data_IF_900454557952
#
_entry.id   IF_900454557952
#
_cell.length_a   1.000
_cell.length_b   1.000
_cell.length_c   1.000
_cell.angle_alpha   90.00
_cell.angle_beta   90.00
_cell.angle_gamma   90.00
#
_symmetry.space_group_name_H-M   'P 1'
#
loop_
_entity.id
_entity.type
_entity.pdbx_description
1 polymer ?
#
# COMPACT_ATOMS: atom_id res chain seq x y z
N UNK A 1 4.06 -3.83 22.50
CA UNK A 1 3.53 -3.94 21.08
C UNK A 1 2.97 -2.52 20.21
N UNK A 2 3.95 -3.15 19.02
CA UNK A 2 3.68 -2.09 17.74
C UNK A 2 2.70 -2.13 17.23
N UNK A 3 2.27 -1.26 16.66
CA UNK A 3 0.99 -1.35 15.48
C UNK A 3 1.52 -0.61 14.54
N UNK A 4 1.90 -1.51 13.08
CA UNK A 4 2.03 -0.87 11.59
C UNK A 4 0.70 -1.63 10.99
N UNK A 5 0.70 -0.36 9.95
CA UNK A 5 -0.36 -0.42 8.90
C UNK A 5 -0.32 -0.27 7.46
N UNK A 6 -0.59 -0.88 7.12
CA UNK A 6 -0.40 -1.11 5.72
C UNK A 6 -1.71 -1.68 5.16
N UNK A 7 -2.02 -0.49 4.17
CA UNK A 7 -2.47 -0.39 3.06
C UNK A 7 -2.11 -0.80 1.55
N UNK A 8 -2.71 -1.26 1.09
CA UNK A 8 -2.55 -1.18 -0.53
C UNK A 8 -3.47 -0.07 -1.07
N UNK A 9 -2.95 0.96 -1.41
CA UNK A 9 -3.30 2.17 -2.35
C UNK A 9 -3.29 2.16 -3.51
N UNK A 10 -4.02 1.07 -4.47
CA UNK A 10 -3.63 1.41 -5.23
C UNK A 10 -4.64 2.64 -6.65
N UNK A 11 -3.18 3.69 -5.82
CA UNK A 11 -3.56 5.10 -7.14
C UNK A 11 -3.01 4.78 -8.40
N UNK A 12 -3.84 5.56 -9.25
CA UNK A 12 -3.46 5.14 -10.88
C UNK A 12 -2.52 5.55 -11.24
N UNK A 13 -1.13 5.15 -10.97
CA UNK A 13 -0.09 5.84 -12.54
C UNK A 13 0.94 5.00 -13.09
N UNK A 14 -0.08 5.49 -14.56
CA UNK A 14 0.01 4.81 -15.59
C UNK A 14 1.37 4.74 -16.18
N UNK A 15 2.13 3.78 -16.72
CA UNK A 15 3.58 3.87 -17.81
C UNK A 15 3.14 4.36 -19.18
N UNK A 16 3.15 5.10 -19.43
CA UNK A 16 2.74 5.92 -21.26
C UNK A 16 3.95 5.36 -22.22
N UNK A 17 5.16 5.20 -21.55
CA UNK A 17 6.16 4.39 -22.67
C UNK A 17 5.88 3.00 -22.93
N UNK A 18 6.10 2.20 -21.51
CA UNK A 18 5.56 0.72 -21.67
C UNK A 18 4.52 0.02 -21.09
N UNK A 19 3.57 0.04 -21.55
CA UNK A 19 2.27 -0.16 -20.78
C UNK A 19 2.31 -1.84 -20.76
N UNK A 20 2.31 -1.97 -19.27
CA UNK A 20 2.37 -3.75 -19.07
C UNK A 20 1.55 -4.47 -19.69
N UNK A 21 1.93 -5.42 -20.63
CA UNK A 21 1.35 -6.42 -21.07
C UNK A 21 0.33 -6.92 -20.59
N UNK A 22 -1.07 -7.19 -21.51
CA UNK A 22 -2.22 -7.84 -20.77
C UNK A 22 -2.11 -9.17 -20.13
N UNK A 23 -1.30 -10.18 -20.51
CA UNK A 23 -0.97 -11.60 -20.57
C UNK A 23 -0.34 -11.54 -19.19
N UNK A 24 0.32 -10.76 -18.04
CA UNK A 24 0.82 -10.58 -17.15
C UNK A 24 -0.25 -9.86 -15.98
N UNK A 25 -1.70 -9.34 -16.38
CA UNK A 25 -1.90 -8.57 -15.12
C UNK A 25 -3.35 -9.25 -14.40
N UNK A 26 -3.36 -9.44 -13.07
CA UNK A 26 -4.54 -9.69 -12.24
C UNK A 26 -5.78 -9.22 -11.77
N UNK A 27 -5.58 -7.66 -12.51
CA UNK A 27 -6.53 -6.07 -12.85
C UNK A 27 -6.44 -5.83 -13.86
N UNK A 28 -7.12 -5.50 -14.86
CA UNK A 28 -7.90 -4.84 -15.92
C UNK A 28 -6.83 -3.32 -16.05
N UNK A 29 -6.19 -3.26 -15.40
CA UNK A 29 -5.17 -1.83 -14.74
C UNK A 29 -3.70 -1.60 -15.58
N UNK A 30 -3.45 -0.59 -16.44
CA UNK A 30 -2.44 -0.25 -16.59
C UNK A 30 -1.61 0.92 -15.71
N UNK A 31 -1.77 0.62 -14.18
CA UNK A 31 -1.25 1.67 -13.44
C UNK A 31 -0.33 0.67 -12.76
N UNK A 32 0.71 1.39 -12.06
CA UNK A 32 1.57 0.76 -11.32
C UNK A 32 0.97 0.88 -9.66
N UNK A 33 1.30 -0.25 -9.30
CA UNK A 33 0.45 -0.37 -7.48
C UNK A 33 1.72 -0.18 -6.62
N UNK A 34 1.24 0.51 -5.85
CA UNK A 34 2.44 0.86 -4.55
C UNK A 34 1.70 0.46 -3.13
N UNK A 35 2.29 0.03 -2.32
CA UNK A 35 2.31 -0.67 -0.83
C UNK A 35 2.96 0.54 0.03
N UNK A 36 2.44 0.97 0.86
CA UNK A 36 2.38 2.06 2.09
C UNK A 36 2.21 1.30 2.93
N UNK A 37 3.10 1.12 3.98
CA UNK A 37 3.29 0.67 5.27
C UNK A 37 3.64 2.13 6.15
N UNK A 38 3.12 2.23 7.19
CA UNK A 38 2.96 3.39 8.28
C UNK A 38 3.33 2.42 9.57
N UNK A 39 4.11 3.04 10.67
CA UNK A 39 4.26 2.50 12.07
C UNK A 39 3.37 3.45 12.22
N UNK A 40 2.47 3.23 13.65
CA UNK A 40 1.68 4.11 14.33
C UNK A 40 2.10 3.97 15.76
N UNK A 41 2.41 5.37 16.50
CA UNK A 41 3.16 5.10 18.19
C UNK A 41 1.58 5.87 19.01
N UNK A 42 1.84 5.89 19.73
CA UNK A 42 1.01 6.70 20.89
C UNK A 42 0.72 8.31 20.26
N UNK A 43 1.62 8.88 19.93
CA UNK A 43 1.67 10.10 18.94
C UNK A 43 2.40 10.62 18.10
N UNK A 44 1.32 10.15 17.39
CA UNK A 44 1.27 10.57 15.93
C UNK A 44 2.46 8.92 14.73
N UNK A 45 2.81 9.17 13.84
CA UNK A 45 2.76 7.89 13.37
C UNK A 45 4.67 8.10 13.24
N UNK A 46 5.13 6.92 12.99
CA UNK A 46 6.53 6.62 12.98
C UNK A 46 7.21 6.17 11.65
N UNK A 47 7.93 5.58 11.69
CA UNK A 47 8.40 5.37 9.92
C UNK A 47 7.43 5.14 8.99
N UNK A 48 7.80 5.31 7.58
CA UNK A 48 6.95 5.15 6.61
C UNK A 48 7.96 4.32 5.59
N UNK A 49 7.38 3.74 5.22
CA UNK A 49 7.79 2.77 4.04
C UNK A 49 6.43 2.62 2.53
N UNK A 50 7.50 3.11 1.50
CA UNK A 50 6.94 2.80 0.29
C UNK A 50 7.60 2.41 -0.48
N UNK A 51 6.54 1.45 -1.32
CA UNK A 51 7.31 0.44 -2.29
C UNK A 51 6.51 -0.03 -3.73
N UNK A 52 6.83 0.20 -5.04
CA UNK A 52 6.34 -0.03 -5.97
C UNK A 52 6.49 -1.51 -6.38
N UNK A 53 5.03 -2.12 -6.15
CA UNK A 53 4.69 -3.50 -6.08
C UNK A 53 5.06 -3.82 -8.13
N UNK A 54 5.67 -4.85 -8.55
CA UNK A 54 5.34 -5.67 -9.89
C UNK A 54 4.21 -5.93 -9.84
N UNK A 55 3.34 -6.19 -8.86
CA UNK A 55 2.18 -7.30 -9.33
C UNK A 55 1.41 -6.81 -8.06
N UNK A 56 -0.13 -6.67 -8.05
CA UNK A 56 -1.00 -6.37 -7.08
C UNK A 56 -1.56 -7.80 -6.79
N UNK A 57 -0.57 -8.81 -6.55
CA UNK A 57 -0.76 -10.48 -5.92
C UNK A 57 -0.64 -10.03 -4.52
N UNK A 58 -1.29 -11.43 -4.10
CA UNK A 58 -0.83 -11.78 -2.61
C UNK A 58 0.59 -12.37 -2.74
N UNK A 59 1.42 -12.51 -2.98
CA UNK A 59 2.53 -12.80 -3.13
C UNK A 59 3.38 -11.74 -3.17
N UNK A 60 3.42 -10.69 -4.03
CA UNK A 60 4.17 -9.05 -4.09
C UNK A 60 4.03 -8.55 -2.92
N UNK A 61 2.70 -8.75 -2.10
CA UNK A 61 2.22 -8.46 -0.82
C UNK A 61 2.96 -8.34 0.24
N UNK A 62 2.61 -10.10 0.38
CA UNK A 62 3.88 -11.00 1.64
C UNK A 62 5.17 -10.36 1.04
N UNK A 63 5.49 -10.91 0.31
CA UNK A 63 7.27 -9.98 0.65
C UNK A 63 7.27 -8.85 0.98
N UNK A 64 6.55 -7.86 0.53
CA UNK A 64 6.65 -6.42 1.06
C UNK A 64 6.16 -6.45 2.46
N UNK A 65 5.14 -7.17 2.76
CA UNK A 65 5.70 -6.98 4.68
C UNK A 65 6.28 -7.78 5.57
N UNK A 66 6.55 -8.92 5.01
CA UNK A 66 8.21 -9.75 5.70
C UNK A 66 9.41 -9.22 5.47
N UNK A 67 9.98 -7.80 4.51
CA UNK A 67 10.63 -7.15 4.38
C UNK A 67 10.54 -5.80 4.87
N UNK A 68 9.38 -5.39 5.37
CA UNK A 68 9.29 -3.63 5.93
C UNK A 68 8.81 -3.89 7.36
N UNK A 69 7.84 -4.93 7.94
CA UNK A 69 7.08 -5.30 9.00
C UNK A 69 7.74 -5.75 10.05
N UNK A 70 8.05 -5.86 11.20
CA UNK A 70 8.90 -6.77 12.18
C UNK A 70 8.07 -7.89 12.49
N UNK A 71 8.83 -9.20 12.30
CA UNK A 71 7.26 -9.96 13.00
C UNK A 71 6.84 -9.96 13.91
N UNK A 72 5.71 -10.11 14.34
CA UNK A 72 5.30 -9.76 15.50
C UNK A 72 4.53 -8.85 16.00
N UNK A 73 4.29 -7.92 14.87
CA UNK A 73 3.80 -6.65 14.73
C UNK A 73 2.68 -6.87 14.19
N UNK A 74 1.59 -5.91 14.64
CA UNK A 74 0.51 -6.14 14.63
C UNK A 74 -0.30 -5.20 12.75
N UNK A 75 -0.66 -6.27 12.27
CA UNK A 75 -0.68 -5.21 11.11
C UNK A 75 -2.27 -5.22 10.86
N UNK A 76 -2.94 -3.67 10.71
CA UNK A 76 -4.34 -3.22 10.02
C UNK A 76 -3.85 -3.06 8.77
N UNK A 77 -5.20 -3.61 7.73
CA UNK A 77 -5.25 -3.33 6.72
C UNK A 77 -6.87 -3.21 6.49
N UNK A 78 -6.92 -2.90 5.09
CA UNK A 78 -8.41 -2.67 4.51
C UNK A 78 -9.29 -3.80 4.73
N UNK A 79 -8.82 -4.79 4.49
CA UNK A 79 -9.50 -6.03 4.05
C UNK A 79 -9.62 -6.81 2.60
N UNK A 80 -8.62 -5.53 1.90
CA UNK A 80 -8.03 -6.60 0.61
C UNK A 80 -7.64 -8.41 1.04
N UNK A 81 -8.37 -9.31 -0.17
CA UNK A 81 -7.99 -10.87 -0.39
C UNK A 81 -6.85 -10.75 -0.49
N UNK A 82 -5.80 -9.43 -0.75
CA UNK A 82 -4.11 -9.86 -1.13
C UNK A 82 -3.29 -10.17 0.64
N UNK A 83 -4.44 -9.51 1.58
CA UNK A 83 -3.57 -9.78 3.07
C UNK A 83 -4.06 -11.28 3.64
N UNK A 84 -4.61 -12.14 2.70
CA UNK A 84 -4.90 -13.77 3.24
C UNK A 84 -3.91 -14.02 3.94
N UNK A 85 -3.59 -14.96 5.04
CA UNK A 85 -2.39 -15.55 5.31
C UNK A 85 -1.32 -15.38 5.84
N UNK A 86 -1.69 -13.83 6.00
CA UNK A 86 -0.70 -13.35 6.63
C UNK A 86 -0.18 -13.58 8.27
N UNK A 87 -1.14 -14.28 8.70
CA UNK A 87 -1.25 -14.91 9.93
C UNK A 87 -0.51 -15.90 10.37
N UNK A 88 -0.47 -16.81 9.19
CA UNK A 88 0.53 -17.60 9.05
C UNK A 88 2.04 -17.56 9.29
N UNK A 89 1.93 -16.33 8.63
CA UNK A 89 3.52 -15.70 8.19
C UNK A 89 3.93 -14.85 9.42
N UNK A 90 3.00 -15.27 11.04
CA UNK A 90 3.91 -14.63 12.16
C UNK A 90 2.96 -13.73 12.54
N UNK A 91 2.14 -13.06 11.68
CA UNK A 91 1.47 -11.41 11.67
C UNK A 91 0.88 -11.76 12.56
N UNK A 92 0.12 -10.52 13.49
CA UNK A 92 -1.29 -10.34 14.14
C UNK A 92 -2.08 -9.43 13.10
N UNK A 93 -3.26 -9.80 12.75
CA UNK A 93 -4.05 -9.25 11.41
C UNK A 93 -5.23 -8.79 12.09
N UNK A 94 -5.65 -7.08 11.87
CA UNK A 94 -6.47 -6.78 12.16
C UNK A 94 -7.01 -6.17 10.94
N UNK A 95 -8.43 -6.45 10.54
CA UNK A 95 -9.18 -5.97 9.78
C UNK A 95 -9.80 -4.85 9.85
N UNK A 96 -10.34 -4.14 8.56
CA UNK A 96 -11.16 -3.10 8.52
C UNK A 96 -11.71 -3.03 7.61
N UNK A 97 -13.04 -3.96 7.02
CA UNK A 97 -13.61 -3.48 5.59
C UNK A 97 -14.22 -2.09 5.40
N UNK A 98 -13.91 -1.42 4.69
CA UNK A 98 -13.99 -0.13 4.70
C UNK A 98 -15.68 -0.43 3.54
N UNK A 99 -16.09 -1.41 2.71
CA UNK A 99 -17.46 -1.73 2.35
C UNK A 99 -18.41 -2.01 3.29
N UNK A 100 -17.99 -2.58 4.51
CA UNK A 100 -18.90 -2.48 5.54
C UNK A 100 -19.24 -1.92 6.76
N UNK A 101 -18.06 -0.63 6.45
CA UNK A 101 -17.80 0.39 7.66
C UNK A 101 -18.71 1.69 7.44
N UNK A 102 -19.14 1.78 8.54
CA UNK A 102 -20.30 3.57 8.28
C UNK A 102 -19.25 4.65 8.94
N UNK A 103 -17.51 3.87 8.86
CA UNK A 103 -16.31 4.74 9.64
C UNK A 103 -15.65 5.18 8.06
N UNK A 104 -15.33 5.96 7.30
CA UNK A 104 -14.79 6.54 6.41
C UNK A 104 -13.28 6.08 6.06
N UNK A 105 -13.05 5.77 5.17
CA UNK A 105 -11.25 4.65 5.16
C UNK A 105 -10.38 6.01 5.79
N UNK A 106 -10.65 7.49 5.56
CA UNK A 106 -9.83 8.44 5.86
C UNK A 106 -9.20 8.13 7.55
N UNK A 107 -10.57 7.86 8.28
CA UNK A 107 -10.94 8.05 9.76
C UNK A 107 -10.11 6.52 10.18
N UNK A 108 -10.63 5.30 9.63
CA UNK A 108 -10.03 4.14 10.08
C UNK A 108 -8.39 4.23 9.86
N UNK A 109 -8.10 4.61 8.65
CA UNK A 109 -6.55 4.51 8.40
C UNK A 109 -5.78 5.76 8.44
N UNK A 110 -5.83 6.80 9.19
CA UNK A 110 -5.04 8.40 8.70
C UNK A 110 -4.22 8.40 8.02
N UNK A 111 -2.80 7.27 9.09
CA UNK A 111 -1.74 7.76 8.48
C UNK A 111 -1.23 7.57 6.77
N UNK A 112 -1.56 5.92 6.81
CA UNK A 112 -1.25 5.49 4.94
C UNK A 112 -2.61 6.29 4.14
N UNK A 113 -3.69 6.50 4.48
CA UNK A 113 -4.57 8.14 3.65
C UNK A 113 -3.51 9.27 3.23
N UNK A 114 -2.48 9.69 4.97
CA UNK A 114 -1.81 11.18 4.86
C UNK A 114 -0.88 10.90 4.26
N UNK A 115 -0.43 9.72 4.28
CA UNK A 115 0.95 9.64 2.72
C UNK A 115 0.23 9.76 1.79
N UNK A 116 -0.35 8.69 1.48
CA UNK A 116 -0.75 8.46 -0.21
C UNK A 116 -0.81 9.98 -0.73
N UNK A 117 -2.09 10.57 0.00
CA UNK A 117 -2.37 11.81 -0.59
C UNK A 117 -0.92 13.14 -0.81
N UNK A 118 -0.15 12.90 0.21
CA UNK A 118 1.08 13.44 -0.04
C UNK A 118 1.99 12.88 -0.92
N UNK A 119 2.43 12.05 -1.33
CA UNK A 119 2.59 10.69 -2.37
C UNK A 119 2.52 11.46 -3.46
N UNK A 120 1.36 11.74 -3.70
CA UNK A 120 -0.08 11.73 -4.85
C UNK A 120 0.59 13.55 -5.32
N UNK A 121 0.33 14.49 -4.33
CA UNK A 121 0.96 15.82 -4.07
C UNK A 121 2.41 15.66 -4.66
N UNK A 122 3.46 15.15 -4.09
CA UNK A 122 4.85 14.98 -4.68
C UNK A 122 4.79 15.11 -6.33
N UNK A 123 4.30 13.81 -6.34
CA UNK A 123 4.22 13.20 -7.63
C UNK A 123 3.94 14.27 -8.75
N UNK A 124 2.72 14.81 -8.69
CA UNK A 124 1.86 16.22 -9.62
C UNK A 124 3.17 17.48 -9.38
N UNK A 125 3.32 17.49 -8.50
CA UNK A 125 3.93 19.08 -7.78
C UNK A 125 5.55 18.77 -9.21
N UNK A 126 6.24 17.92 -8.37
CA UNK A 126 7.53 17.82 -9.12
C UNK A 126 7.61 16.87 -11.30
N UNK A 127 7.05 16.58 -10.90
CA UNK A 127 6.96 15.64 -12.36
C UNK A 127 5.73 16.46 -13.13
N UNK A 128 5.15 17.08 -12.94
CA UNK A 128 4.08 18.26 -13.36
C UNK A 128 3.05 17.37 -14.70
N UNK A 129 2.58 15.60 -13.86
CA UNK A 129 1.67 15.26 -14.61
C UNK A 129 3.02 14.07 -15.62
N UNK A 130 4.24 14.45 -16.08
CA UNK A 130 5.00 13.39 -16.48
C UNK A 130 5.28 12.20 -15.83
N UNK A 131 4.28 11.90 -15.09
CA UNK A 131 4.44 10.69 -14.29
C UNK A 131 5.01 9.11 -14.52
N UNK A 132 5.78 8.88 -14.58
CA UNK A 132 6.55 6.74 -15.11
C UNK A 132 6.83 6.65 -13.93
N UNK A 133 6.20 5.18 -13.89
CA UNK A 133 6.36 4.38 -12.74
C UNK A 133 7.69 4.16 -11.98
N UNK A 134 8.34 4.50 -12.79
CA UNK A 134 10.08 4.44 -12.45
C UNK A 134 10.32 5.32 -11.67
N UNK A 135 9.71 6.75 -11.11
CA UNK A 135 10.28 7.23 -9.84
C UNK A 135 9.64 7.07 -8.76
N UNK A 136 8.52 6.19 -9.24
CA UNK A 136 8.69 5.01 -7.28
C UNK A 136 9.63 4.55 -6.86
N UNK A 137 10.61 4.03 -7.72
CA UNK A 137 11.78 2.97 -7.53
C UNK A 137 13.17 4.30 -6.71
N UNK A 138 12.90 5.06 -6.85
CA UNK A 138 14.35 6.31 -6.07
C UNK A 138 13.52 6.33 -4.42
#
# INVERSE_FOLDING_TARGET
>A
MQAQRADDLGQAWTDRKHPISAKGRQSNTTKAMVAIAVEVLPKGFGRIRIQRLEHGNQQSLQSFIMETVEVRSKVHSDGSGAYRKIEDLGFDHKVTVHMRSDVPAHQSMPGVHRVAALLQRWMMGTHHGAVQPSQLDY
#
